data_IF_784780167045
#
_entry.id   IF_784780167045
#
_cell.length_a   1.000
_cell.length_b   1.000
_cell.length_c   1.000
_cell.angle_alpha   90.00
_cell.angle_beta   90.00
_cell.angle_gamma   90.00
#
_symmetry.space_group_name_H-M   'P 1'
#
loop_
_entity.id
_entity.type
_entity.pdbx_description
1 polymer ?
#
# COMPACT_ATOMS: atom_id res chain seq x y z
N UNK A 1 -20.39 17.15 9.77
CA UNK A 1 -20.65 16.42 9.48
C UNK A 1 -18.90 15.40 9.00
N UNK A 2 -18.76 13.91 9.12
CA UNK A 2 -17.16 13.67 9.23
C UNK A 2 -17.37 14.01 7.69
N UNK A 3 -15.89 14.01 7.33
CA UNK A 3 -15.79 13.98 5.42
C UNK A 3 -15.19 12.74 5.51
N UNK A 4 -15.66 12.19 4.64
CA UNK A 4 -15.90 10.13 4.23
C UNK A 4 -15.34 10.44 2.32
N UNK A 5 -14.38 9.69 2.40
CA UNK A 5 -14.13 9.20 1.13
C UNK A 5 -15.20 9.51 0.00
N UNK A 6 -16.50 9.15 0.61
CA UNK A 6 -17.61 9.61 -0.18
C UNK A 6 -17.79 10.50 -0.76
N UNK A 7 -16.72 11.93 -0.42
CA UNK A 7 -17.40 13.43 -0.80
C UNK A 7 -16.10 13.23 -1.69
N UNK A 8 -15.04 12.79 -1.94
CA UNK A 8 -13.96 12.64 -2.89
C UNK A 8 -14.83 11.80 -4.32
N UNK A 9 -15.01 12.31 -5.29
CA UNK A 9 -15.44 11.88 -6.32
C UNK A 9 -14.40 10.46 -6.87
N UNK A 10 -15.39 9.43 -7.00
CA UNK A 10 -14.83 8.06 -7.16
C UNK A 10 -14.75 8.33 -8.43
N UNK A 11 -13.71 7.87 -9.63
CA UNK A 11 -13.49 7.41 -10.94
C UNK A 11 -14.44 6.68 -11.21
N UNK A 12 -14.99 6.90 -12.08
CA UNK A 12 -16.11 5.66 -13.15
C UNK A 12 -15.56 4.98 -13.40
N UNK A 13 -15.53 3.45 -12.50
CA UNK A 13 -14.50 2.35 -12.11
C UNK A 13 -15.04 2.08 -14.26
N UNK A 14 -14.22 1.92 -14.57
CA UNK A 14 -14.44 0.85 -15.89
C UNK A 14 -13.91 -0.60 -15.40
N UNK A 15 -14.98 -1.39 -15.12
CA UNK A 15 -15.18 -2.36 -14.59
C UNK A 15 -14.49 -3.56 -16.07
N UNK A 16 -12.99 -3.68 -15.48
CA UNK A 16 -12.19 -4.24 -16.51
C UNK A 16 -12.65 -5.81 -15.71
N UNK A 17 -13.09 -6.26 -16.83
CA UNK A 17 -14.23 -7.68 -16.50
C UNK A 17 -13.05 -8.87 -16.38
N UNK A 18 -12.37 -8.95 -15.50
CA UNK A 18 -11.42 -9.84 -14.66
C UNK A 18 -11.89 -10.93 -13.25
N UNK A 19 -12.15 -11.93 -14.35
CA UNK A 19 -12.76 -13.04 -13.28
C UNK A 19 -12.95 -12.91 -11.58
N UNK A 20 -13.95 -13.53 -11.12
CA UNK A 20 -14.73 -13.59 -9.85
C UNK A 20 -13.92 -14.52 -9.08
N UNK A 21 -12.34 -13.86 -8.85
CA UNK A 21 -10.92 -13.87 -8.30
C UNK A 21 -11.33 -14.20 -6.48
N UNK A 22 -10.52 -14.44 -5.71
CA UNK A 22 -10.02 -14.14 -4.51
C UNK A 22 -10.42 -12.58 -3.95
N UNK A 23 -10.88 -12.31 -3.30
CA UNK A 23 -11.04 -10.58 -3.07
C UNK A 23 -9.74 -10.44 -2.24
N UNK A 24 -9.50 -9.09 -2.16
CA UNK A 24 -7.40 -8.99 -2.06
C UNK A 24 -7.89 -8.60 -0.31
N UNK A 25 -9.12 -8.15 0.17
CA UNK A 25 -9.29 -8.58 1.73
C UNK A 25 -9.54 -9.50 1.84
N UNK A 26 -9.92 -10.39 1.41
CA UNK A 26 -9.72 -12.37 1.92
C UNK A 26 -8.91 -12.76 2.33
N UNK A 27 -7.48 -12.74 3.10
CA UNK A 27 -6.34 -13.25 3.41
C UNK A 27 -6.94 -14.82 3.72
N UNK A 28 -8.15 -15.19 4.48
CA UNK A 28 -8.42 -16.68 4.87
C UNK A 28 -8.31 -17.49 3.50
N UNK A 29 -9.09 -16.64 2.70
CA UNK A 29 -9.49 -17.67 0.97
C UNK A 29 -8.47 -17.68 1.06
N UNK A 30 -7.38 -16.95 0.67
CA UNK A 30 -5.79 -16.91 -0.18
C UNK A 30 -5.02 -17.78 0.45
N UNK A 31 -4.85 -17.40 1.01
CA UNK A 31 -3.97 -18.90 2.24
C UNK A 31 -4.64 -20.05 2.05
N UNK A 32 -5.82 -20.33 2.66
CA UNK A 32 -6.68 -21.35 2.13
C UNK A 32 -6.37 -22.26 0.50
N UNK A 33 -6.62 -20.89 -0.60
CA UNK A 33 -6.45 -22.04 -1.82
C UNK A 33 -4.86 -22.13 -1.98
N UNK A 34 -4.04 -21.45 -1.24
CA UNK A 34 -2.28 -21.44 -1.58
C UNK A 34 -2.23 -22.72 -0.71
N UNK A 35 -2.80 -23.44 0.30
CA UNK A 35 -2.58 -24.45 1.09
C UNK A 35 -2.92 -25.95 0.65
N UNK A 36 -4.30 -25.21 -0.14
CA UNK A 36 -4.48 -26.48 -1.10
C UNK A 36 -3.86 -26.91 -2.38
N UNK A 37 -3.10 -26.11 -2.91
CA UNK A 37 -2.20 -25.80 -3.98
C UNK A 37 -0.84 -27.23 -3.69
N UNK A 38 -0.45 -26.04 -2.38
CA UNK A 38 1.01 -26.99 -2.12
C UNK A 38 1.00 -27.96 -1.44
N UNK A 39 0.26 -28.29 -0.98
CA UNK A 39 -0.07 -29.87 0.37
C UNK A 39 0.92 -29.53 1.13
N UNK A 40 1.80 -28.32 1.47
CA UNK A 40 2.75 -28.16 2.91
C UNK A 40 2.32 -28.45 4.29
N UNK A 41 2.46 -29.55 5.27
CA UNK A 41 2.43 -30.03 5.96
C UNK A 41 2.32 -28.65 7.16
N UNK A 42 3.78 -27.84 6.91
CA UNK A 42 4.16 -26.72 8.18
C UNK A 42 3.56 -25.50 7.81
N UNK A 43 3.06 -25.25 6.44
CA UNK A 43 2.44 -24.39 5.87
C UNK A 43 1.04 -24.58 6.09
N UNK A 44 0.44 -25.39 6.24
CA UNK A 44 -1.18 -25.57 6.67
C UNK A 44 -1.17 -25.40 8.15
N UNK A 45 -0.31 -25.98 9.25
CA UNK A 45 -0.33 -25.61 10.11
C UNK A 45 -0.07 -24.17 10.98
N UNK A 46 1.20 -23.74 10.07
CA UNK A 46 1.27 -22.11 10.04
C UNK A 46 -0.15 -21.15 10.09
N UNK A 47 -0.95 -21.66 9.31
CA UNK A 47 -2.60 -20.98 8.39
C UNK A 47 -3.49 -21.05 9.54
N UNK A 48 -3.33 -22.89 10.01
CA UNK A 48 -4.70 -23.01 11.33
C UNK A 48 -4.27 -22.25 12.41
N UNK A 49 -2.69 -22.11 12.34
CA UNK A 49 -2.47 -21.12 13.98
C UNK A 49 -2.71 -19.49 13.59
N UNK A 50 -2.75 -18.90 12.64
CA UNK A 50 -2.74 -17.78 12.13
C UNK A 50 -3.62 -16.70 13.55
N UNK A 51 -2.71 -15.85 13.83
CA UNK A 51 -3.59 -14.78 14.76
C UNK A 51 -4.41 -13.94 14.00
N UNK A 52 -5.64 -13.42 14.92
CA UNK A 52 -6.53 -12.91 14.16
C UNK A 52 -5.91 -11.28 13.47
N UNK A 53 -5.06 -10.92 14.85
CA UNK A 53 -4.11 -9.70 14.70
C UNK A 53 -4.11 -9.69 13.14
N UNK A 54 -3.21 -10.56 12.74
CA UNK A 54 -2.62 -10.46 11.47
C UNK A 54 -3.99 -9.97 10.03
N UNK A 55 -4.88 -10.61 10.45
CA UNK A 55 -5.89 -10.53 9.30
C UNK A 55 -6.56 -9.02 9.81
N UNK A 56 -7.23 -8.59 10.86
CA UNK A 56 -7.95 -7.37 11.34
C UNK A 56 -7.90 -6.34 10.39
N UNK A 57 -6.63 -5.89 9.67
CA UNK A 57 -6.61 -4.52 9.33
C UNK A 57 -6.91 -4.92 7.76
N UNK A 58 -6.93 -6.43 6.97
CA UNK A 58 -7.82 -6.17 6.21
C UNK A 58 -9.10 -6.64 5.98
N UNK A 59 -9.60 -6.96 7.59
CA UNK A 59 -10.87 -7.05 7.48
C UNK A 59 -11.81 -5.52 7.73
N UNK A 60 -11.16 -4.60 8.05
CA UNK A 60 -11.40 -3.42 8.00
C UNK A 60 -10.66 -2.28 6.87
N UNK A 61 -9.91 -2.76 6.12
CA UNK A 61 -9.39 -2.23 4.65
C UNK A 61 -10.33 -2.66 3.69
N UNK A 62 -11.59 -2.80 3.34
CA UNK A 62 -12.07 -3.21 2.37
C UNK A 62 -12.27 -2.79 0.93
N UNK A 63 -12.23 -1.45 1.24
CA UNK A 63 -12.54 -0.54 -0.40
C UNK A 63 -11.58 -0.09 -0.97
N UNK A 64 -11.96 -1.43 -2.28
CA UNK A 64 -10.96 -1.41 -3.01
C UNK A 64 -11.47 -0.03 -4.60
N UNK A 65 -11.99 0.33 -4.15
CA UNK A 65 -12.51 1.94 -5.23
C UNK A 65 -11.33 2.92 -5.52
N UNK A 66 -11.47 3.45 -6.83
CA UNK A 66 -10.52 4.39 -7.01
C UNK A 66 -11.46 5.85 -7.40
N UNK A 67 -10.67 6.63 -5.97
CA UNK A 67 -10.85 7.76 -6.16
C UNK A 67 -9.93 8.60 -6.70
N UNK A 68 -10.38 10.44 -6.98
CA UNK A 68 -9.52 11.01 -7.04
C UNK A 68 -8.90 11.83 -6.09
N UNK A 69 -7.77 10.73 -5.76
CA UNK A 69 -6.67 11.04 -4.46
C UNK A 69 -5.52 11.81 -4.90
N UNK A 70 -4.86 12.37 -4.28
CA UNK A 70 -3.59 12.66 -4.74
C UNK A 70 -2.87 12.05 -3.37
N UNK A 71 -1.75 10.80 -3.57
CA UNK A 71 -1.78 10.17 -2.49
C UNK A 71 -0.95 10.99 -1.84
N UNK A 72 0.26 10.90 -2.56
CA UNK A 72 1.30 12.01 -2.50
C UNK A 72 1.15 12.97 -0.89
N UNK A 73 0.45 13.49 -1.34
CA UNK A 73 -0.37 15.02 -0.13
C UNK A 73 -0.62 14.76 0.96
N UNK A 74 -1.26 13.25 1.12
CA UNK A 74 -1.86 12.98 2.58
C UNK A 74 -0.88 12.06 3.24
N UNK A 75 0.50 11.68 2.56
CA UNK A 75 1.54 10.79 3.06
C UNK A 75 3.04 11.35 3.13
N UNK A 76 3.45 12.48 2.52
CA UNK A 76 4.09 13.16 2.53
C UNK A 76 4.34 14.42 2.74
N UNK A 77 5.65 15.04 3.00
CA UNK A 77 5.70 16.80 3.19
C UNK A 77 6.59 16.73 1.35
N UNK A 78 5.74 18.31 1.52
CA UNK A 78 6.68 18.90 0.06
C UNK A 78 8.13 18.81 0.17
N UNK A 79 8.83 18.54 -0.82
CA UNK A 79 10.08 17.89 -0.93
C UNK A 79 10.17 18.60 -2.63
N UNK A 80 11.50 18.44 -3.60
CA UNK A 80 12.19 18.97 -4.55
C UNK A 80 11.27 18.40 -5.67
N UNK A 81 10.69 19.42 -6.68
CA UNK A 81 10.19 18.79 -7.66
C UNK A 81 9.81 17.44 -8.42
N UNK A 82 11.04 17.18 -9.11
CA UNK A 82 11.54 15.99 -9.29
C UNK A 82 11.10 15.20 -8.60
N UNK A 83 11.67 15.20 -7.23
CA UNK A 83 11.79 13.87 -6.28
C UNK A 83 10.09 13.79 -5.80
N UNK A 84 9.21 14.46 -6.04
CA UNK A 84 7.77 14.88 -5.93
C UNK A 84 7.22 14.33 -7.35
N UNK A 85 7.44 14.05 -8.51
CA UNK A 85 6.82 14.01 -9.49
C UNK A 85 7.35 11.98 -9.36
N UNK A 86 8.45 11.74 -9.19
CA UNK A 86 8.58 10.58 -9.61
C UNK A 86 7.72 9.45 -8.59
N UNK A 87 7.87 9.72 -7.00
CA UNK A 87 7.25 9.48 -5.62
C UNK A 87 5.88 9.19 -6.46
N UNK A 88 4.92 10.43 -6.91
CA UNK A 88 3.65 10.79 -7.04
C UNK A 88 3.18 9.89 -8.02
N UNK A 89 3.83 9.65 -9.37
CA UNK A 89 3.72 9.22 -10.55
C UNK A 89 3.58 7.78 -9.84
N UNK A 90 4.62 6.68 -9.27
CA UNK A 90 4.75 5.80 -8.92
C UNK A 90 3.47 5.62 -8.04
N UNK A 91 3.32 6.38 -6.98
CA UNK A 91 1.66 6.34 -6.23
C UNK A 91 1.05 5.94 -6.81
N UNK A 92 0.46 7.01 -8.09
CA UNK A 92 -0.30 6.75 -8.66
C UNK A 92 -0.76 5.51 -9.94
N UNK A 93 0.43 5.18 -10.21
CA UNK A 93 0.28 3.64 -11.07
C UNK A 93 0.13 2.73 -10.13
N UNK A 94 0.63 2.75 -8.52
CA UNK A 94 -0.34 1.19 -7.89
C UNK A 94 -1.49 2.16 -7.35
N UNK A 95 -2.05 2.98 -7.30
CA UNK A 95 -3.21 3.63 -7.20
C UNK A 95 -4.30 2.82 -8.02
N UNK A 96 -4.10 3.31 -9.23
CA UNK A 96 -4.81 2.84 -10.55
C UNK A 96 -5.01 1.55 -10.56
N UNK A 97 -3.39 0.51 -10.20
CA UNK A 97 -3.68 -0.90 -10.45
C UNK A 97 -3.55 -2.16 -9.63
N UNK A 98 -3.60 -1.35 -8.34
CA UNK A 98 -3.42 -2.13 -7.68
C UNK A 98 -4.82 -2.42 -6.46
N UNK A 99 -5.27 -3.33 -6.34
CA UNK A 99 -6.75 -2.95 -5.63
C UNK A 99 -6.58 -3.39 -4.08
N UNK A 100 -5.19 -4.37 -3.99
CA UNK A 100 -4.78 -4.48 -2.64
C UNK A 100 -3.80 -2.84 -2.16
N UNK A 101 -3.00 -2.53 -2.98
CA UNK A 101 -2.86 -1.07 -2.21
C UNK A 101 -3.90 0.14 -2.32
N UNK A 102 -5.11 -0.12 -3.19
CA UNK A 102 -5.93 0.84 -2.87
C UNK A 102 -6.86 0.85 -1.63
N UNK A 103 -7.25 -0.56 -1.41
CA UNK A 103 -7.58 -0.58 -0.22
C UNK A 103 -7.04 0.13 1.46
N UNK A 104 -5.98 -0.40 1.19
CA UNK A 104 -4.83 0.36 1.92
C UNK A 104 -4.61 1.76 2.43
N UNK A 105 -4.66 2.33 1.14
CA UNK A 105 -4.89 3.89 0.97
C UNK A 105 -6.08 4.39 1.05
N UNK A 106 -7.11 4.05 1.55
CA UNK A 106 -8.35 4.58 1.04
C UNK A 106 -8.51 4.00 2.61
N UNK A 107 -8.56 2.91 3.61
CA UNK A 107 -8.22 3.15 4.82
C UNK A 107 -8.02 4.15 5.22
N UNK A 108 -7.09 4.25 5.04
CA UNK A 108 -5.41 4.75 5.99
C UNK A 108 -6.25 6.77 5.97
N UNK A 109 -6.77 6.98 4.80
CA UNK A 109 -7.11 7.99 4.51
C UNK A 109 -8.49 8.33 4.99
N UNK A 110 -9.65 7.71 4.90
CA UNK A 110 -10.55 7.52 5.51
C UNK A 110 -10.67 7.76 7.58
N UNK A 111 -9.56 6.93 7.90
CA UNK A 111 -9.01 6.49 8.92
C UNK A 111 -8.66 8.32 9.86
N UNK A 112 -7.91 8.85 8.90
CA UNK A 112 -6.79 10.19 9.34
C UNK A 112 -8.29 11.26 8.88
N UNK A 113 -9.07 11.19 8.11
CA UNK A 113 -10.27 12.25 7.98
C UNK A 113 -11.02 12.27 8.94
N UNK A 114 -11.42 10.90 9.24
CA UNK A 114 -12.83 10.60 10.26
C UNK A 114 -11.96 11.00 12.32
N UNK A 115 -10.85 10.78 12.01
CA UNK A 115 -9.88 10.62 13.75
C UNK A 115 -9.44 12.48 13.74
N UNK A 116 -9.56 12.91 13.02
CA UNK A 116 -8.72 14.06 12.78
C UNK A 116 -7.19 14.00 13.24
N UNK A 117 -6.32 13.11 13.12
CA UNK A 117 -4.99 12.48 13.41
C UNK A 117 -4.15 13.01 12.43
N UNK A 118 -3.71 14.08 12.76
CA UNK A 118 -2.57 14.56 11.91
C UNK A 118 -1.19 13.60 12.14
N UNK A 119 -1.49 12.31 10.62
CA UNK A 119 -0.67 11.27 10.56
C UNK A 119 0.75 12.30 10.14
N UNK A 120 1.67 12.02 10.92
CA UNK A 120 2.92 12.10 10.67
C UNK A 120 3.59 11.91 9.16
N UNK A 121 3.48 13.36 8.23
CA UNK A 121 3.65 12.93 6.84
C UNK A 121 5.17 12.57 7.05
N UNK A 122 5.65 11.85 5.73
CA UNK A 122 7.26 11.12 5.22
C UNK A 122 7.91 12.37 4.81
N UNK A 123 9.36 12.92 5.84
CA UNK A 123 9.81 13.56 4.98
C UNK A 123 11.05 12.54 4.16
N UNK A 124 11.04 13.30 2.68
CA UNK A 124 11.84 12.63 2.03
C UNK A 124 12.99 13.38 1.92
N UNK A 125 13.80 13.09 2.57
CA UNK A 125 15.65 13.07 2.55
C UNK A 125 16.29 12.27 1.64
N UNK A 126 16.95 13.33 0.89
CA UNK A 126 17.91 12.75 -0.54
C UNK A 126 19.00 12.17 0.14
N UNK A 127 19.74 11.29 0.25
CA UNK A 127 21.09 10.84 0.96
C UNK A 127 22.33 11.51 -0.66
N UNK A 128 22.98 12.33 -0.26
CA UNK A 128 24.04 13.28 -1.04
C UNK A 128 24.91 11.71 -1.31
N UNK A 129 24.73 10.84 -0.61
CA UNK A 129 25.84 9.77 -1.02
C UNK A 129 25.35 8.50 -0.15
N UNK A 130 24.71 7.35 -0.83
CA UNK A 130 24.47 6.31 -0.75
C UNK A 130 25.83 5.17 -0.44
N UNK A 131 26.41 5.30 1.04
CA UNK A 131 27.13 4.01 1.33
C UNK A 131 26.77 3.14 2.25
N UNK A 132 26.55 1.72 1.38
CA UNK A 132 26.28 0.50 2.17
C UNK A 132 27.40 -0.08 2.52
N UNK A 133 27.76 -0.67 3.65
CA UNK A 133 29.03 -0.99 4.14
C UNK A 133 28.56 -2.91 3.68
N UNK A 134 29.52 -3.19 2.62
CA UNK A 134 29.08 -3.97 2.35
C UNK A 134 29.54 -5.52 3.23
N UNK A 135 29.07 -6.84 3.52
CA UNK A 135 29.51 -7.64 4.75
C UNK A 135 30.70 -7.91 4.91
N UNK A 136 31.77 -7.56 3.62
CA UNK A 136 32.97 -7.32 3.43
C UNK A 136 33.78 -6.09 3.96
N UNK A 137 33.32 -5.19 4.49
CA UNK A 137 33.62 -4.29 5.44
C UNK A 137 34.36 -3.17 4.01
N UNK A 138 33.87 -3.07 2.53
CA UNK A 138 34.45 -2.26 1.77
C UNK A 138 33.24 -0.98 2.08
N UNK A 139 33.43 -0.10 2.03
CA UNK A 139 32.74 1.20 1.39
C UNK A 139 32.46 1.81 0.07
N UNK A 140 31.18 0.71 -0.25
CA UNK A 140 31.26 0.98 -2.45
C UNK A 140 30.51 2.44 -2.41
N UNK A 141 30.84 3.37 -2.53
CA UNK A 141 30.34 4.99 -3.65
C UNK A 141 29.70 4.31 -4.79
N UNK A 142 28.34 4.35 -4.74
CA UNK A 142 28.06 4.41 -5.82
C UNK A 142 27.05 6.44 -5.73
N UNK A 143 28.13 6.89 -6.81
CA UNK A 143 27.90 7.79 -7.34
C UNK A 143 26.80 7.92 -8.81
N UNK A 144 25.58 8.19 -8.64
CA UNK A 144 24.71 8.56 -9.30
C UNK A 144 25.01 10.21 -10.26
N UNK A 145 25.43 9.84 -11.93
CA UNK A 145 25.62 10.40 -12.57
C UNK A 145 24.78 11.63 -12.83
N UNK A 146 24.10 12.65 -12.36
CA UNK A 146 23.17 13.69 -12.97
C UNK A 146 23.57 14.31 -14.19
#
# INVERSE_FOLDING_TARGET
>A
MPITLEHIAAKPFQEKLKAKGIRTWDTIQYLSALDGAYKDTVFHEQISNLPKDYIHLDEMARDEKEYSLNVFDFFFEPTSEIICDVIKSTLDFYYSNSPTFRRLVNYKVDYSMNNDIDTSKCEVKVSPNYSYENTEGDSVYLSLPF
#
